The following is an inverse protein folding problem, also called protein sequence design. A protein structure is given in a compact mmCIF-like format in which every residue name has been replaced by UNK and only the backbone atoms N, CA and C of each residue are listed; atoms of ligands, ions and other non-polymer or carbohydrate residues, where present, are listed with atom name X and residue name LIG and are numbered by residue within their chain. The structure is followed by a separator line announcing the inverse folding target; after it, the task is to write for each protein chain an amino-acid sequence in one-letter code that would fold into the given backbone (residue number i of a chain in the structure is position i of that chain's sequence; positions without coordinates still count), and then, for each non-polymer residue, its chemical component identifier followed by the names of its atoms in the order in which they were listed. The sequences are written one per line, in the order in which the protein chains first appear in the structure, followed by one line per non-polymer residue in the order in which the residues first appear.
data_IF_463816048673
#
_entry.id   IF_463816048673
#
_cell.length_a   1.000
_cell.length_b   1.000
_cell.length_c   1.000
_cell.angle_alpha   90.00
_cell.angle_beta   90.00
_cell.angle_gamma   90.00
#
_symmetry.space_group_name_H-M   'P 1'
#
loop_
_entity.id
_entity.type
_entity.pdbx_description
1 polymer ?
#
# COMPACT_ATOMS: atom_id res chain seq x y z
N UNK A 1 -3.24 -0.82 31.54
CA UNK A 1 -1.95 -0.38 31.81
C UNK A 1 -1.70 0.31 30.19
N UNK A 2 -2.13 -0.56 29.00
CA UNK A 2 -1.29 -0.87 27.84
C UNK A 2 -1.57 0.54 26.88
N UNK A 3 -2.39 1.44 27.31
CA UNK A 3 -3.12 2.48 26.47
C UNK A 3 -2.30 3.82 27.14
N UNK A 4 -2.04 4.32 25.88
CA UNK A 4 -2.10 6.18 26.20
C UNK A 4 -3.18 6.67 26.70
N UNK A 5 -3.56 7.70 27.82
CA UNK A 5 -4.03 8.35 27.87
C UNK A 5 -3.84 9.95 27.61
N UNK A 6 -4.61 10.71 26.64
CA UNK A 6 -4.12 12.26 26.16
C UNK A 6 -4.83 13.12 27.20
N UNK A 7 -3.93 14.39 27.30
CA UNK A 7 -4.20 14.98 27.86
C UNK A 7 -4.93 16.13 27.21
N UNK A 8 -6.04 17.17 27.41
CA UNK A 8 -6.51 17.63 26.53
C UNK A 8 -6.09 19.23 26.17
N UNK A 9 -5.02 19.00 27.21
CA UNK A 9 -3.80 20.51 26.37
C UNK A 9 -3.35 20.01 24.71
N UNK A 10 -3.05 18.48 24.58
CA UNK A 10 -2.12 18.09 23.72
C UNK A 10 -3.09 18.08 22.29
N UNK A 11 -4.29 17.76 22.75
CA UNK A 11 -5.20 17.71 21.60
C UNK A 11 -5.29 19.19 20.83
N UNK A 12 -5.33 20.16 20.97
CA UNK A 12 -4.89 21.76 20.29
C UNK A 12 -3.53 21.59 19.37
N UNK A 13 -2.83 20.98 19.61
CA UNK A 13 -1.39 20.78 19.31
C UNK A 13 -1.14 19.83 18.19
N UNK A 14 -2.38 18.78 17.90
CA UNK A 14 -1.79 17.24 17.38
C UNK A 14 -2.53 17.67 15.81
N UNK A 15 -1.62 17.07 15.20
CA UNK A 15 -2.15 17.16 13.43
C UNK A 15 -3.01 16.02 13.29
N UNK A 16 -3.91 15.74 12.77
CA UNK A 16 -5.17 14.91 12.74
C UNK A 16 -5.20 14.57 11.36
N UNK A 17 -4.07 13.51 10.82
CA UNK A 17 -4.30 12.92 9.81
C UNK A 17 -5.36 12.53 8.85
N UNK A 18 -6.62 11.95 10.27
CA UNK A 18 -8.09 11.43 9.61
C UNK A 18 -9.09 12.55 10.49
N UNK A 19 -10.17 12.64 9.62
CA UNK A 19 -10.74 13.72 10.98
C UNK A 19 -11.50 12.95 12.14
N UNK A 20 -11.90 14.23 13.21
CA UNK A 20 -12.36 13.71 13.95
C UNK A 20 -11.46 13.62 14.86
N UNK A 21 -11.62 13.40 16.79
CA UNK A 21 -11.32 12.99 17.63
C UNK A 21 -10.52 11.66 17.60
N UNK A 22 -9.08 11.47 17.58
CA UNK A 22 -8.79 9.97 17.72
C UNK A 22 -9.19 9.61 19.34
N UNK A 23 -9.86 9.86 19.98
CA UNK A 23 -10.09 9.76 21.57
C UNK A 23 -11.52 8.76 21.21
N UNK A 24 -10.90 7.57 22.53
CA UNK A 24 -12.41 7.13 22.82
C UNK A 24 -12.21 7.15 24.18
N UNK A 25 -13.57 7.86 24.73
CA UNK A 25 -13.97 7.72 25.98
C UNK A 25 -14.82 6.41 26.52
N UNK A 26 -13.99 5.43 27.48
CA UNK A 26 -13.94 4.77 28.04
C UNK A 26 -15.04 4.55 29.03
N UNK A 27 -15.91 4.16 29.64
CA UNK A 27 -16.70 4.14 31.14
C UNK A 27 -16.36 2.58 31.43
N UNK A 28 -16.25 2.85 32.69
CA UNK A 28 -15.43 1.51 33.60
C UNK A 28 -16.89 1.28 34.27
N UNK A 29 -16.85 -0.13 35.49
CA UNK A 29 -18.23 -0.74 36.14
C UNK A 29 -18.44 0.42 36.90
N UNK A 30 -17.14 0.88 37.33
CA UNK A 30 -17.42 2.06 38.89
C UNK A 30 -17.79 3.33 37.94
N UNK A 31 -18.31 3.30 36.80
CA UNK A 31 -18.48 4.67 36.70
C UNK A 31 -17.26 5.71 36.13
N UNK A 32 -16.38 5.21 36.00
CA UNK A 32 -15.28 6.50 35.85
C UNK A 32 -15.33 6.24 33.90
N UNK A 33 -15.15 7.27 33.80
CA UNK A 33 -14.73 7.87 32.15
C UNK A 33 -13.70 8.73 32.14
N UNK A 34 -13.04 7.89 31.19
CA UNK A 34 -11.42 7.85 30.80
C UNK A 34 -10.88 7.97 29.20
N UNK A 35 -10.40 9.23 28.90
CA UNK A 35 -10.32 9.13 27.29
C UNK A 35 -9.38 8.10 27.25
N UNK A 36 -9.16 7.49 26.16
CA UNK A 36 -8.19 6.75 25.25
C UNK A 36 -7.44 6.86 24.09
N UNK A 37 -6.42 7.03 23.70
CA UNK A 37 -5.84 7.29 22.35
C UNK A 37 -6.90 6.15 21.61
N UNK A 38 -7.33 6.46 20.20
CA UNK A 38 -8.03 5.25 19.29
C UNK A 38 -7.73 6.19 17.77
N UNK A 39 -6.56 5.83 17.44
CA UNK A 39 -6.55 6.56 16.08
C UNK A 39 -7.25 5.99 15.01
N UNK A 40 -7.55 4.73 15.28
CA UNK A 40 -8.66 4.01 13.97
C UNK A 40 -9.88 3.46 14.43
N UNK A 41 -10.40 4.49 14.77
CA UNK A 41 -12.61 4.40 14.89
C UNK A 41 -12.96 4.40 13.52
N UNK A 42 -14.27 3.63 13.79
CA UNK A 42 -15.18 3.77 12.93
C UNK A 42 -16.39 3.89 13.58
N UNK A 43 -17.21 4.86 12.92
CA UNK A 43 -18.64 5.12 13.60
C UNK A 43 -19.61 4.04 12.94
N UNK A 44 -20.67 3.96 14.34
CA UNK A 44 -21.50 3.69 14.22
C UNK A 44 -22.64 3.66 14.48
N UNK A 45 -23.59 3.75 13.75
CA UNK A 45 -24.99 4.52 14.30
C UNK A 45 -24.75 5.61 14.31
N UNK A 46 -24.01 6.68 13.72
CA UNK A 46 -23.78 7.57 13.96
C UNK A 46 -22.99 8.20 15.54
N UNK A 47 -22.88 7.82 16.63
CA UNK A 47 -22.05 7.67 17.58
C UNK A 47 -21.55 7.02 18.43
N UNK A 48 -21.93 5.39 18.02
CA UNK A 48 -21.29 4.63 18.62
C UNK A 48 -19.49 4.73 17.78
N UNK A 49 -18.26 4.79 18.54
CA UNK A 49 -17.05 4.27 18.05
C UNK A 49 -16.40 2.69 18.42
N UNK A 50 -16.73 1.81 16.83
CA UNK A 50 -16.06 1.07 16.99
C UNK A 50 -14.58 1.17 16.96
N UNK A 51 -13.24 1.15 17.69
CA UNK A 51 -12.36 0.99 16.74
C UNK A 51 -11.06 0.08 17.53
N UNK A 52 -9.69 0.27 17.23
CA UNK A 52 -8.73 -0.59 17.93
C UNK A 52 -7.95 1.20 19.05
N UNK A 53 -8.14 0.38 20.34
CA UNK A 53 -7.69 1.80 20.89
C UNK A 53 -5.88 1.27 20.90
N UNK A 54 -5.15 2.53 21.13
CA UNK A 54 -3.66 2.13 20.41
C UNK A 54 -3.21 2.17 21.98
N UNK A 55 -1.63 0.76 21.56
CA UNK A 55 -1.19 0.18 22.74
C UNK A 55 -0.20 1.84 22.97
N UNK A 56 -0.12 1.22 24.57
CA UNK A 56 1.16 2.20 25.08
C UNK A 56 2.57 1.49 24.61
N UNK A 57 3.15 1.78 23.77
CA UNK A 57 4.44 1.60 23.78
C UNK A 57 5.83 1.45 24.77
N UNK A 58 5.34 2.94 25.68
CA UNK A 58 6.23 2.44 26.74
C UNK A 58 5.62 1.56 27.94
N UNK A 59 5.36 1.13 27.85
CA UNK A 59 4.29 -0.32 28.82
C UNK A 59 5.34 -1.74 28.32
N UNK A 60 5.76 -1.85 29.21
CA UNK A 60 6.71 -3.00 29.47
C UNK A 60 5.73 -4.41 29.28
N UNK A 61 4.68 -4.47 29.14
CA UNK A 61 3.59 -5.27 28.88
C UNK A 61 3.09 -5.45 27.42
N UNK A 62 3.24 -4.31 26.96
CA UNK A 62 2.94 -4.64 25.19
C UNK A 62 4.09 -5.02 24.78
N UNK A 63 5.46 -4.35 25.28
CA UNK A 63 6.82 -5.30 24.73
C UNK A 63 6.55 -6.77 25.01
N UNK A 64 6.26 -7.21 26.27
CA UNK A 64 6.05 -8.97 26.32
C UNK A 64 5.00 -8.88 25.19
N UNK A 65 3.92 -8.56 24.78
CA UNK A 65 3.30 -8.72 23.72
C UNK A 65 3.76 -9.53 22.28
N UNK A 66 4.57 -7.87 22.21
CA UNK A 66 4.97 -8.14 20.90
C UNK A 66 5.99 -9.18 21.00
N UNK A 67 7.14 -9.22 21.95
CA UNK A 67 8.22 -11.09 22.32
C UNK A 67 7.16 -12.12 21.95
N UNK A 68 5.91 -12.35 22.63
CA UNK A 68 5.23 -13.30 22.46
C UNK A 68 4.74 -13.81 20.37
N UNK A 69 4.45 -12.30 20.33
CA UNK A 69 3.51 -12.22 19.27
C UNK A 69 4.60 -12.52 17.84
N UNK A 70 5.77 -12.07 17.22
CA UNK A 70 6.84 -11.95 16.67
C UNK A 70 7.51 -13.31 17.05
N UNK A 71 7.60 -13.98 17.87
CA UNK A 71 7.49 -15.98 18.40
C UNK A 71 6.34 -16.67 17.57
N UNK A 72 5.34 -16.22 17.79
CA UNK A 72 4.25 -16.89 17.17
C UNK A 72 4.58 -17.10 15.93
N UNK A 73 4.41 -15.23 15.01
CA UNK A 73 4.87 -15.79 13.53
C UNK A 73 5.60 -16.37 13.36
N UNK A 74 6.79 -16.17 13.68
CA UNK A 74 7.93 -17.00 13.35
C UNK A 74 7.89 -18.49 13.35
N UNK A 75 6.96 -19.29 14.28
CA UNK A 75 6.81 -20.55 14.79
C UNK A 75 5.74 -20.93 13.50
N UNK A 76 4.72 -19.92 12.81
CA UNK A 76 4.29 -20.42 11.53
C UNK A 76 4.87 -20.35 10.54
N UNK A 77 6.54 -20.33 10.21
CA UNK A 77 7.24 -20.20 9.54
C UNK A 77 7.15 -18.72 8.15
N UNK A 78 6.86 -17.79 9.05
CA UNK A 78 6.50 -16.37 8.13
C UNK A 78 8.38 -15.73 8.46
N UNK A 79 8.36 -15.10 6.99
CA UNK A 79 9.86 -14.67 6.82
C UNK A 79 9.63 -13.04 6.46
N UNK A 80 8.63 -12.28 6.32
CA UNK A 80 8.39 -10.84 6.52
C UNK A 80 7.42 -10.42 7.37
N UNK A 81 6.99 -9.72 8.51
CA UNK A 81 6.45 -9.11 9.17
C UNK A 81 5.80 -7.52 8.47
N UNK A 82 5.04 -7.40 7.88
CA UNK A 82 3.91 -6.20 7.82
C UNK A 82 3.73 -5.60 8.93
N UNK A 83 4.33 -4.26 9.43
CA UNK A 83 3.66 -3.18 10.40
C UNK A 83 2.88 -2.20 10.30
N UNK A 84 1.72 -2.98 10.67
CA UNK A 84 0.31 -2.20 10.04
C UNK A 84 0.05 -0.93 10.39
N UNK A 85 0.17 0.51 9.87
CA UNK A 85 -0.21 1.95 10.43
C UNK A 85 1.29 2.23 11.55
N UNK A 86 2.42 1.85 11.66
CA UNK A 86 3.22 1.55 11.85
C UNK A 86 3.23 3.43 12.15
N UNK A 87 3.63 4.11 11.34
CA UNK A 87 3.73 5.48 11.96
C UNK A 87 3.12 6.14 12.81
N UNK A 88 1.81 5.37 12.61
CA UNK A 88 0.91 6.17 14.13
C UNK A 88 1.71 5.89 15.79
N UNK A 89 1.74 4.53 15.68
CA UNK A 89 2.68 4.30 17.18
C UNK A 89 3.21 5.32 18.18
N UNK A 90 4.39 6.04 18.05
CA UNK A 90 4.61 6.48 19.08
C UNK A 90 4.09 8.25 19.08
N UNK A 91 3.47 8.31 20.41
CA UNK A 91 2.78 9.27 20.21
C UNK A 91 3.02 9.64 22.13
N UNK A 92 3.11 11.02 21.99
CA UNK A 92 3.42 11.69 23.29
C UNK A 92 2.70 13.76 23.30
N UNK A 93 2.33 14.21 24.57
CA UNK A 93 1.53 15.23 24.99
C UNK A 93 2.50 16.44 24.29
N UNK A 94 1.38 17.09 23.55
CA UNK A 94 2.04 18.24 22.63
C UNK A 94 3.09 18.12 21.28
N UNK A 95 2.74 16.73 20.88
CA UNK A 95 3.14 16.68 19.39
C UNK A 95 2.23 15.86 18.53
N UNK A 96 2.64 15.91 17.04
CA UNK A 96 1.50 15.57 16.19
C UNK A 96 1.75 13.85 16.22
N UNK A 97 0.75 13.10 16.03
CA UNK A 97 -0.21 11.31 16.30
C UNK A 97 0.55 10.91 14.77
N UNK A 98 1.15 11.09 14.24
CA UNK A 98 1.84 10.68 13.00
C UNK A 98 3.13 11.11 12.31
N UNK A 99 4.76 10.19 12.28
CA UNK A 99 5.84 10.21 12.39
C UNK A 99 6.46 11.06 13.00
N UNK A 100 6.36 10.91 14.22
CA UNK A 100 7.48 11.55 14.92
C UNK A 100 8.85 11.34 15.27
N UNK A 101 9.23 11.97 14.52
CA UNK A 101 11.02 11.92 14.87
C UNK A 101 11.78 12.32 15.82
N UNK A 102 12.76 11.58 16.53
CA UNK A 102 13.03 10.49 16.25
C UNK A 102 12.50 9.30 16.88
N UNK A 103 11.74 9.13 17.32
CA UNK A 103 10.55 8.55 17.99
C UNK A 103 9.99 7.35 17.56
N UNK A 104 9.46 7.05 16.20
CA UNK A 104 9.34 6.77 15.12
C UNK A 104 10.14 5.72 14.80
N UNK A 105 12.04 5.92 14.35
CA UNK A 105 12.57 4.91 14.24
C UNK A 105 13.74 4.32 15.25
N UNK A 106 13.72 4.93 16.19
CA UNK A 106 14.05 4.25 18.16
C UNK A 106 12.68 3.20 17.73
N UNK A 107 11.79 3.43 17.66
CA UNK A 107 10.59 2.15 17.68
C UNK A 107 10.46 1.27 16.82
N UNK A 108 10.77 1.67 15.67
CA UNK A 108 11.03 0.98 14.83
C UNK A 108 12.52 -0.53 14.60
N UNK A 109 13.24 0.84 15.33
CA UNK A 109 14.38 -0.13 15.47
C UNK A 109 14.68 -1.67 16.68
N UNK A 110 13.73 -0.95 17.93
CA UNK A 110 13.19 -1.57 18.65
C UNK A 110 12.44 -3.36 18.23
N UNK A 111 11.79 -2.65 17.22
CA UNK A 111 11.13 -4.14 17.23
C UNK A 111 11.58 -4.57 16.36
N UNK A 112 13.06 -4.48 15.56
CA UNK A 112 14.03 -4.82 14.32
C UNK A 112 14.38 -5.82 15.51
N UNK A 113 15.18 -5.28 16.55
CA UNK A 113 15.90 -6.12 17.48
C UNK A 113 14.98 -7.53 18.15
N UNK A 114 14.13 -7.38 17.84
CA UNK A 114 12.87 -8.79 18.47
C UNK A 114 13.06 -9.72 17.54
N UNK A 115 12.63 -8.90 16.10
CA UNK A 115 12.38 -9.87 15.04
C UNK A 115 13.92 -10.49 14.39
N UNK A 116 14.63 -9.94 14.45
CA UNK A 116 16.02 -10.14 13.38
C UNK A 116 16.78 -11.54 14.16
N UNK A 117 16.75 -11.76 15.44
CA UNK A 117 17.10 -13.11 16.18
C UNK A 117 15.84 -14.15 15.56
N UNK A 118 15.07 -13.93 15.24
CA UNK A 118 13.95 -14.70 15.08
C UNK A 118 14.07 -15.11 13.52
N UNK A 119 15.07 -14.27 12.52
CA UNK A 119 14.78 -14.59 11.42
C UNK A 119 13.63 -13.96 10.52
N UNK A 120 13.10 -12.76 10.90
CA UNK A 120 11.46 -11.82 10.39
C UNK A 120 12.55 -10.64 9.78
N UNK A 121 11.84 -10.59 8.63
CA UNK A 121 12.38 -9.16 7.96
C UNK A 121 10.99 -8.04 8.22
N UNK A 122 11.28 -6.98 9.13
CA UNK A 122 10.14 -6.02 8.75
C UNK A 122 9.72 -5.48 8.14
N UNK A 123 8.59 -4.90 7.37
CA UNK A 123 7.82 -4.12 6.21
C UNK A 123 7.14 -3.52 6.93
N UNK A 124 7.48 -2.32 7.11
CA UNK A 124 6.42 -0.88 8.12
C UNK A 124 5.78 -0.26 6.95
N UNK A 125 4.59 0.15 6.96
CA UNK A 125 3.75 0.54 6.49
C UNK A 125 3.78 2.18 6.52
N UNK A 126 4.01 2.72 5.72
CA UNK A 126 4.24 4.08 6.15
C UNK A 126 4.00 4.84 4.35
N UNK A 127 2.61 5.59 5.00
CA UNK A 127 2.14 6.19 3.51
C UNK A 127 2.89 7.98 3.99
N UNK A 128 3.27 8.36 2.75
CA UNK A 128 3.80 9.31 2.86
C UNK A 128 3.65 10.01 1.29
N UNK A 129 4.13 11.20 0.89
CA UNK A 129 4.30 11.60 -0.23
C UNK A 129 5.73 11.30 -0.96
N UNK A 130 5.85 11.47 -2.17
CA UNK A 130 7.44 11.21 -2.40
C UNK A 130 8.08 12.56 -2.81
N UNK A 131 7.52 13.75 -1.83
CA UNK A 131 8.54 14.92 -1.87
C UNK A 131 8.72 14.28 -0.35
N UNK A 132 8.16 13.84 0.79
CA UNK A 132 8.38 14.05 2.00
C UNK A 132 9.92 12.87 2.12
N UNK A 133 10.06 11.90 0.78
CA UNK A 133 11.07 11.21 0.88
C UNK A 133 11.19 10.02 1.66
N UNK A 134 10.15 9.78 2.83
CA UNK A 134 10.39 8.67 3.43
C UNK A 134 10.71 7.18 3.08
N UNK A 135 10.46 7.03 2.29
CA UNK A 135 11.12 5.90 1.43
C UNK A 135 12.30 5.28 1.26
N UNK A 136 13.22 6.98 1.05
CA UNK A 136 14.85 6.73 0.95
C UNK A 136 15.31 6.28 2.74
N UNK A 137 14.35 7.14 3.36
CA UNK A 137 14.64 7.16 4.92
C UNK A 137 15.04 5.79 5.44
N UNK A 138 13.79 5.09 4.65
CA UNK A 138 13.69 3.66 5.33
C UNK A 138 14.78 2.59 4.23
N UNK A 139 15.18 2.96 3.23
CA UNK A 139 15.67 2.39 2.67
C UNK A 139 17.55 2.47 2.76
N UNK A 140 17.86 4.07 3.68
CA UNK A 140 19.12 4.38 4.44
C UNK A 140 19.00 3.57 5.75
N UNK A 141 18.39 3.27 6.13
CA UNK A 141 18.07 2.36 7.60
C UNK A 141 17.88 0.89 7.15
N UNK A 142 18.18 0.26 6.15
CA UNK A 142 17.82 -0.79 5.92
C UNK A 142 16.55 -1.73 5.49
N UNK A 143 14.98 -0.72 5.39
CA UNK A 143 14.26 -1.71 5.51
C UNK A 143 14.01 -2.05 4.16
N UNK A 144 12.73 -2.91 3.78
CA UNK A 144 11.98 -2.67 2.60
C UNK A 144 10.93 -1.75 2.75
N UNK A 145 10.32 -0.69 1.60
CA UNK A 145 9.18 -0.25 1.89
C UNK A 145 7.90 -0.54 0.57
N UNK A 146 6.77 -0.44 1.24
CA UNK A 146 5.97 -0.46 0.21
C UNK A 146 6.01 0.60 -0.98
N UNK A 147 6.04 0.12 -2.11
CA UNK A 147 5.66 0.95 -3.38
C UNK A 147 4.28 1.62 -3.50
N UNK A 148 3.74 2.60 -2.96
CA UNK A 148 2.83 3.37 -3.24
C UNK A 148 2.19 4.59 -4.43
N UNK A 149 3.33 4.27 -4.96
CA UNK A 149 3.27 5.36 -6.36
C UNK A 149 3.41 4.30 -7.32
N UNK A 150 3.62 2.85 -7.57
CA UNK A 150 3.37 2.41 -8.86
C UNK A 150 1.90 2.19 -9.19
N UNK A 151 0.97 2.20 -8.28
CA UNK A 151 -0.85 1.96 -8.67
C UNK A 151 -0.76 3.20 -9.71
N UNK A 152 -0.41 4.13 -9.09
CA UNK A 152 -1.21 5.31 -10.02
C UNK A 152 -0.32 5.58 -10.89
N UNK A 153 1.22 5.67 -11.30
CA UNK A 153 2.00 5.69 -11.74
C UNK A 153 2.08 5.26 -13.07
N UNK A 154 1.23 3.88 -12.96
CA UNK A 154 0.93 2.74 -14.04
C UNK A 154 -0.48 3.12 -14.49
N UNK A 155 -1.56 3.98 -13.91
CA UNK A 155 -2.38 4.10 -14.39
C UNK A 155 -1.94 5.55 -15.26
N UNK A 156 -1.44 6.17 -14.81
CA UNK A 156 -1.12 7.63 -15.17
C UNK A 156 -0.37 7.53 -16.74
N UNK A 157 0.95 6.22 -16.68
CA UNK A 157 1.11 5.71 -18.09
C UNK A 157 0.38 5.44 -18.97
N UNK A 158 -0.59 4.61 -19.11
CA UNK A 158 -1.44 3.75 -19.89
C UNK A 158 -2.43 4.67 -20.71
N UNK A 159 -2.99 5.81 -19.28
CA UNK A 159 -3.86 6.89 -19.54
C UNK A 159 -3.80 7.78 -20.62
N UNK A 160 -2.24 8.89 -20.04
CA UNK A 160 -1.66 9.59 -20.87
C UNK A 160 -0.63 9.02 -21.52
N UNK A 161 -0.84 7.40 -22.08
CA UNK A 161 0.33 7.26 -23.14
C UNK A 161 2.36 8.25 -23.07
N UNK A 162 2.42 7.84 -21.61
CA UNK A 162 3.54 8.48 -21.33
C UNK A 162 4.35 7.48 -20.59
N UNK A 163 5.53 7.19 -20.49
CA UNK A 163 6.59 6.50 -19.71
C UNK A 163 7.40 7.03 -18.57
N UNK A 164 7.34 8.79 -19.05
CA UNK A 164 8.02 9.14 -18.26
C UNK A 164 8.47 9.19 -16.49
N UNK A 165 7.39 9.29 -16.21
CA UNK A 165 7.16 8.94 -14.61
C UNK A 165 7.77 8.22 -13.66
N UNK A 166 6.82 6.85 -14.76
CA UNK A 166 7.11 5.57 -14.30
C UNK A 166 8.56 5.18 -14.28
N UNK A 167 9.16 5.57 -15.65
CA UNK A 167 10.67 5.40 -15.71
C UNK A 167 11.49 5.88 -14.90
N UNK A 168 11.32 7.26 -14.33
CA UNK A 168 11.66 8.04 -13.65
C UNK A 168 12.26 7.40 -12.38
N UNK A 169 10.51 6.52 -11.93
CA UNK A 169 10.51 6.25 -10.36
C UNK A 169 11.16 4.74 -10.57
N UNK A 170 11.27 3.85 -11.84
CA UNK A 170 11.99 2.57 -11.94
C UNK A 170 14.01 2.82 -11.86
N UNK A 171 14.04 3.77 -12.42
CA UNK A 171 15.27 4.30 -11.86
C UNK A 171 15.61 4.74 -10.97
N UNK A 172 15.14 5.18 -10.50
CA UNK A 172 15.60 5.77 -8.93
C UNK A 172 15.30 4.36 -7.62
N UNK A 173 14.82 3.48 -7.98
CA UNK A 173 14.64 2.48 -7.59
C UNK A 173 16.34 1.67 -7.11
N UNK A 174 16.26 1.61 -8.23
CA UNK A 174 17.44 1.10 -8.99
C UNK A 174 19.08 1.65 -8.45
N UNK A 175 18.99 2.90 -8.68
CA UNK A 175 20.03 4.05 -8.74
C UNK A 175 20.45 4.17 -7.13
N UNK A 176 19.29 4.27 -5.99
CA UNK A 176 19.46 4.43 -4.47
C UNK A 176 18.88 2.89 -3.95
N UNK A 177 19.10 1.66 -4.70
CA UNK A 177 19.18 0.48 -3.96
C UNK A 177 17.96 0.41 -3.10
N UNK A 178 16.84 0.74 -3.49
CA UNK A 178 15.86 0.42 -2.62
C UNK A 178 14.95 -0.41 -2.75
N UNK A 179 14.71 -1.63 -1.88
CA UNK A 179 14.01 -2.33 -1.48
C UNK A 179 12.47 -2.46 -1.66
N UNK A 180 11.59 -2.51 -2.43
CA UNK A 180 10.50 -2.40 -2.68
C UNK A 180 9.63 -3.60 -2.45
N UNK A 181 8.15 -3.45 -2.35
CA UNK A 181 7.13 -4.10 -2.36
C UNK A 181 6.59 -3.87 -3.12
N UNK A 182 6.33 -3.85 -4.13
CA UNK A 182 5.27 -3.57 -5.15
C UNK A 182 3.86 -3.70 -5.67
N UNK A 183 2.93 -3.10 -5.24
CA UNK A 183 1.80 -3.36 -6.25
C UNK A 183 1.08 -2.46 -7.12
N UNK A 184 -0.20 -2.91 -7.44
CA UNK A 184 -0.90 -2.58 -8.19
C UNK A 184 -2.01 -2.00 -7.35
N UNK A 185 -3.16 -3.13 -6.99
CA UNK A 185 -4.35 -2.64 -5.92
C UNK A 185 -3.95 -3.42 -4.61
N UNK A 186 -4.55 -2.98 -3.77
CA UNK A 186 -4.93 -3.37 -2.15
C UNK A 186 -6.30 -3.10 -1.58
N UNK A 187 -6.59 -4.16 -0.54
CA UNK A 187 -7.26 -4.09 0.49
C UNK A 187 -7.92 -2.78 0.93
N UNK A 188 -6.92 -1.97 0.47
CA UNK A 188 -7.11 -0.12 0.98
C UNK A 188 -7.45 0.33 0.03
N UNK A 189 -7.09 0.15 -1.35
CA UNK A 189 -7.78 1.16 -2.83
C UNK A 189 -6.16 1.47 -3.48
N UNK A 190 -6.49 2.23 -4.07
CA UNK A 190 -5.32 2.64 -5.13
C UNK A 190 -4.83 3.94 -4.37
N UNK A 191 -3.61 4.30 -3.86
CA UNK A 191 -3.21 5.35 -3.09
C UNK A 191 -2.60 6.50 -4.32
N UNK A 192 -2.91 7.51 -4.21
CA UNK A 192 -2.75 8.59 -5.28
C UNK A 192 -1.81 9.98 -4.49
N UNK A 193 -2.46 10.23 -3.66
CA UNK A 193 -1.77 11.12 -2.47
C UNK A 193 -0.15 11.25 -2.47
N UNK A 194 0.15 10.28 -2.23
CA UNK A 194 1.77 9.79 -2.58
C UNK A 194 2.59 9.91 -3.45
N UNK A 195 1.60 10.15 -4.56
CA UNK A 195 2.27 10.74 -5.82
C UNK A 195 2.65 12.21 -5.97
N UNK A 196 2.36 13.09 -4.74
CA UNK A 196 2.92 14.33 -4.98
C UNK A 196 4.50 14.41 -4.80
N UNK A 197 4.71 15.62 -5.47
CA UNK A 197 6.31 15.80 -5.74
C UNK A 197 6.70 14.67 -6.85
N UNK A 198 6.04 13.65 -7.30
CA UNK A 198 6.20 13.13 -8.38
C UNK A 198 5.52 13.08 -9.73
N UNK A 199 4.15 13.33 -9.78
CA UNK A 199 3.43 13.58 -10.82
C UNK A 199 2.65 15.36 -10.28
N UNK A 200 2.66 16.25 -11.15
CA UNK A 200 1.84 17.53 -11.29
C UNK A 200 0.43 16.72 -10.74
N UNK A 201 -0.03 18.08 -9.61
CA UNK A 201 -1.19 18.10 -8.99
C UNK A 201 -2.08 17.63 -9.75
N UNK A 202 -2.35 18.56 -11.33
CA UNK A 202 -3.81 18.21 -11.89
C UNK A 202 -3.66 16.60 -12.76
N UNK A 203 -2.37 16.30 -12.76
CA UNK A 203 -2.65 14.63 -13.45
C UNK A 203 -3.01 14.29 -11.91
N UNK A 204 -2.71 14.20 -10.91
CA UNK A 204 -3.39 13.58 -9.89
C UNK A 204 -4.64 13.50 -9.51
N UNK A 205 -5.19 15.04 -9.97
CA UNK A 205 -6.94 15.25 -9.59
C UNK A 205 -7.09 14.46 -11.19
N UNK A 206 -6.83 14.52 -12.22
CA UNK A 206 -7.36 13.69 -13.09
C UNK A 206 -7.68 12.44 -13.49
N UNK A 207 -6.53 11.40 -12.37
CA UNK A 207 -6.34 10.32 -12.01
C UNK A 207 -7.46 9.98 -10.96
N UNK A 208 -7.71 10.49 -10.07
CA UNK A 208 -8.60 10.62 -9.08
C UNK A 208 -10.52 10.73 -9.74
N UNK A 209 -10.36 11.40 -10.82
CA UNK A 209 -11.77 11.89 -11.23
C UNK A 209 -12.24 10.71 -12.69
N UNK A 210 -10.99 10.10 -12.95
CA UNK A 210 -10.86 9.02 -13.76
C UNK A 210 -11.55 7.85 -13.30
N UNK A 211 -10.92 7.31 -12.08
CA UNK A 211 -10.94 6.70 -10.85
C UNK A 211 -12.56 6.23 -10.99
N UNK A 212 -12.72 7.85 -10.10
CA UNK A 212 -14.41 8.14 -9.61
C UNK A 212 -15.51 7.77 -10.73
N UNK A 213 -15.10 7.84 -11.97
CA UNK A 213 -15.87 8.26 -13.42
C UNK A 213 -15.99 6.55 -13.37
N UNK A 214 -15.72 5.97 -13.75
CA UNK A 214 -15.00 4.20 -13.27
C UNK A 214 -15.88 3.59 -12.24
N UNK A 215 -16.47 4.57 -11.28
CA UNK A 215 -17.47 3.67 -10.22
C UNK A 215 -16.80 2.99 -9.16
N UNK A 216 -15.62 4.01 -8.75
CA UNK A 216 -14.30 4.03 -7.76
C UNK A 216 -15.19 5.28 -6.58
N UNK A 217 -14.71 4.83 -4.99
CA UNK A 217 -15.00 5.94 -4.34
C UNK A 217 -14.10 6.69 -3.56
N UNK A 218 -14.20 7.61 -3.05
CA UNK A 218 -13.29 8.74 -2.75
C UNK A 218 -13.98 8.73 -1.11
N UNK A 219 -12.92 8.47 -0.04
CA UNK A 219 -13.60 9.28 1.14
C UNK A 219 -13.31 10.46 1.37
N UNK A 220 -14.04 11.17 1.24
CA UNK A 220 -14.01 12.94 1.89
C UNK A 220 -13.51 12.35 3.32
N UNK A 221 -12.25 13.01 3.33
CA UNK A 221 -11.47 13.28 4.80
C UNK A 221 -12.15 14.73 5.54
N UNK A 222 -13.61 14.24 6.51
CA UNK A 222 -14.63 15.15 6.73
C UNK A 222 -13.58 16.90 7.20
N UNK A 223 -14.41 17.83 6.38
CA UNK A 223 -14.41 19.14 6.81
C UNK A 223 -13.02 19.68 6.06
N UNK A 224 -12.07 19.07 5.54
CA UNK A 224 -11.02 19.51 5.00
C UNK A 224 -11.32 19.23 3.14
N UNK A 225 -11.70 20.59 2.85
CA UNK A 225 -11.80 20.39 0.90
C UNK A 225 -10.82 19.63 0.66
N UNK A 226 -10.99 18.91 -0.14
CA UNK A 226 -10.06 17.93 -1.46
C UNK A 226 -8.77 17.32 -0.95
N UNK A 227 -8.98 16.70 0.24
CA UNK A 227 -7.35 15.74 0.60
C UNK A 227 -7.91 14.63 0.42
N UNK A 228 -8.03 13.86 -0.47
CA UNK A 228 -8.35 12.76 -1.20
C UNK A 228 -6.45 11.05 -1.13
N UNK A 229 -6.74 11.09 -0.39
CA UNK A 229 -5.91 10.10 0.75
C UNK A 229 -5.55 8.95 -0.89
N UNK A 230 -6.42 7.95 -0.85
CA UNK A 230 -7.03 7.03 -1.97
C UNK A 230 -8.23 6.90 -2.53
N UNK A 231 -8.34 6.49 -3.67
CA UNK A 231 -9.37 5.54 -4.25
C UNK A 231 -9.51 4.57 -4.09
N UNK A 232 -11.12 4.06 -3.43
CA UNK A 232 -11.63 2.85 -3.43
C UNK A 232 -11.79 2.56 -4.66
N UNK A 233 -11.04 0.79 -5.34
CA UNK A 233 -11.79 0.39 -6.40
C UNK A 233 -10.91 -0.59 -6.61
N UNK A 234 -11.83 -1.78 -7.31
CA UNK A 234 -10.54 -2.66 -7.70
C UNK A 234 -9.74 -2.17 -8.65
N UNK A 235 -8.40 -2.88 -8.98
CA UNK A 235 -7.56 -2.10 -10.22
C UNK A 235 -7.79 -2.86 -11.24
N UNK A 236 -8.62 -3.85 -11.80
CA UNK A 236 -9.47 -4.05 -12.75
C UNK A 236 -10.14 -2.90 -13.13
N UNK A 237 -11.32 -2.52 -12.20
CA UNK A 237 -11.77 -1.57 -12.79
C UNK A 237 -11.94 -0.25 -12.98
N UNK A 238 -11.07 0.28 -11.75
CA UNK A 238 -9.43 1.71 -12.16
C UNK A 238 -9.10 1.68 -13.95
N UNK A 239 -8.94 0.72 -14.58
CA UNK A 239 -8.44 0.46 -15.54
C UNK A 239 -9.53 0.70 -16.62
N UNK A 240 -10.76 0.73 -16.59
CA UNK A 240 -12.16 0.41 -17.43
C UNK A 240 -12.81 -1.25 -17.80
N UNK A 241 -12.02 -2.07 -17.10
CA UNK A 241 -12.57 -3.34 -16.83
C UNK A 241 -11.83 -3.73 -18.60
N UNK A 242 -10.65 -3.54 -18.97
CA UNK A 242 -10.13 -4.00 -19.79
C UNK A 242 -8.91 -4.53 -19.45
N UNK A 243 -9.29 -5.99 -20.51
CA UNK A 243 -8.48 -7.09 -19.80
C UNK A 243 -7.01 -7.54 -20.36
N UNK A 244 -6.62 -5.75 -21.59
CA UNK A 244 -5.17 -5.41 -22.48
C UNK A 244 -4.70 -4.82 -21.21
N UNK A 245 -5.56 -4.02 -20.56
CA UNK A 245 -4.70 -2.19 -19.98
C UNK A 245 -4.43 -3.65 -18.66
N UNK A 246 -5.13 -4.28 -18.22
CA UNK A 246 -4.78 -5.23 -16.77
C UNK A 246 -3.78 -5.92 -17.00
N UNK A 247 -3.56 -6.68 -18.39
CA UNK A 247 -2.70 -7.58 -18.75
C UNK A 247 -1.05 -6.76 -18.94
N UNK A 248 -0.62 -5.43 -19.68
CA UNK A 248 0.22 -4.59 -19.58
C UNK A 248 0.33 -3.86 -18.05
N UNK A 249 -0.70 -3.55 -17.71
CA UNK A 249 -0.46 -3.28 -15.93
C UNK A 249 0.58 -4.11 -14.96
N UNK A 250 0.40 -5.80 -15.45
CA UNK A 250 0.76 -6.40 -14.63
C UNK A 250 2.20 -7.19 -15.27
N UNK A 251 2.16 -7.13 -16.78
CA UNK A 251 3.85 -7.05 -17.01
C UNK A 251 4.80 -6.11 -16.64
N UNK A 252 3.70 -4.76 -16.63
CA UNK A 252 5.00 -3.90 -15.74
C UNK A 252 5.69 -3.63 -14.33
N UNK A 253 4.40 -4.45 -13.30
CA UNK A 253 4.40 -4.77 -12.19
C UNK A 253 5.69 -5.84 -11.99
N UNK A 254 5.48 -6.81 -12.88
CA UNK A 254 6.64 -8.19 -13.01
C UNK A 254 7.87 -7.57 -13.22
N UNK A 255 7.77 -6.53 -14.24
CA UNK A 255 9.70 -5.87 -14.06
C UNK A 255 9.76 -4.82 -12.95
N UNK A 256 8.51 -4.20 -12.70
CA UNK A 256 9.68 -3.36 -11.71
C UNK A 256 10.81 -3.93 -10.65
N UNK A 257 11.20 -3.31 -9.97
CA UNK A 257 12.40 -3.49 -9.61
C UNK A 257 11.50 -3.82 -7.74
N UNK A 258 12.09 -4.74 -7.50
CA UNK A 258 11.25 -5.01 -6.18
C UNK A 258 10.61 -6.83 -6.23
N UNK A 259 9.47 -7.22 -4.64
CA UNK A 259 9.03 -7.95 -5.02
C UNK A 259 7.69 -7.68 -5.29
N UNK A 260 7.10 -7.95 -6.41
CA UNK A 260 5.32 -8.05 -6.74
C UNK A 260 4.34 -8.46 -5.28
N UNK A 261 3.26 -7.94 -5.06
CA UNK A 261 2.28 -8.46 -4.00
C UNK A 261 1.20 -7.99 -4.54
N UNK A 262 0.40 -9.30 -5.49
CA UNK A 262 -0.45 -9.12 -5.89
C UNK A 262 -1.81 -9.46 -4.94
N UNK A 263 -2.77 -8.49 -5.30
CA UNK A 263 -3.90 -8.73 -4.78
C UNK A 263 -5.15 -9.50 -5.32
N UNK A 264 -5.56 -10.24 -4.80
CA UNK A 264 -6.63 -11.59 -5.63
C UNK A 264 -7.26 -10.86 -6.08
N UNK A 265 -8.60 -10.09 -5.37
CA UNK A 265 -9.35 -9.17 -7.00
C UNK A 265 -8.75 -9.22 -8.25
N UNK A 266 -7.44 -8.29 -8.08
CA UNK A 266 -7.12 -7.72 -9.48
C UNK A 266 -6.40 -9.03 -10.32
N UNK A 267 -6.43 -9.83 -9.27
CA UNK A 267 -5.68 -11.50 -10.12
C UNK A 267 -6.88 -11.60 -10.67
N UNK A 268 -8.03 -11.82 -9.94
CA UNK A 268 -9.01 -12.56 -10.56
C UNK A 268 -9.96 -11.52 -11.11
N UNK A 269 -9.21 -10.56 -12.30
CA UNK A 269 -10.29 -9.43 -12.90
C UNK A 269 -11.82 -8.76 -12.05
N UNK A 270 -11.47 -9.24 -10.73
CA UNK A 270 -12.75 -8.73 -9.91
C UNK A 270 -12.62 -7.13 -9.87
N UNK A 271 -14.37 -6.98 -10.29
CA UNK A 271 -14.64 -5.26 -10.43
C UNK A 271 -15.17 -5.19 -9.18
N UNK A 272 -15.87 -3.55 -9.25
CA UNK A 272 -15.93 -3.20 -7.60
C UNK A 272 -17.61 -3.08 -7.65
N UNK A 273 -17.40 -3.59 -6.43
CA UNK A 273 -18.30 -4.48 -5.66
C UNK A 273 -19.23 -3.09 -4.72
N UNK A 274 -20.41 -2.88 -6.06
CA UNK A 274 -21.30 -1.51 -5.19
C UNK A 274 -22.22 -2.17 -4.28
N UNK A 275 -22.49 -3.64 -4.06
CA UNK A 275 -23.78 -4.13 -3.97
C UNK A 275 -23.42 -4.05 -2.01
N UNK A 276 -22.11 -4.60 -2.08
CA UNK A 276 -21.62 -5.03 -0.95
C UNK A 276 -21.12 -3.47 -0.06
N UNK A 277 -20.57 -2.47 -1.15
CA UNK A 277 -20.55 -0.81 -0.22
C UNK A 277 -22.02 -0.66 0.38
N UNK A 278 -23.20 -0.84 -0.51
CA UNK A 278 -24.94 -0.92 -0.36
C UNK A 278 -25.40 -1.50 1.30
N UNK A 279 -24.71 -2.62 1.26
CA UNK A 279 -24.97 -3.16 2.23
C UNK A 279 -24.11 -2.71 3.86
N UNK A 280 -23.02 -2.48 3.71
CA UNK A 280 -22.31 -2.24 4.49
C UNK A 280 -22.31 -0.59 5.20
N UNK A 281 -23.41 -0.02 4.27
CA UNK A 281 -23.89 1.67 4.64
C UNK A 281 -22.70 2.69 4.98
N UNK A 282 -22.55 3.97 5.64
CA UNK A 282 -22.36 4.81 5.27
C UNK A 282 -20.68 5.13 5.30
N UNK A 283 -20.19 3.41 6.07
CA UNK A 283 -18.62 3.47 6.16
C UNK A 283 -17.98 2.53 5.40
N UNK A 284 -19.00 1.51 4.52
CA UNK A 284 -18.48 0.51 3.63
C UNK A 284 -18.03 0.82 2.44
N UNK A 285 -17.40 1.99 1.78
CA UNK A 285 -16.72 2.38 0.78
C UNK A 285 -15.59 1.67 0.20
N UNK A 286 -14.88 1.05 1.72
CA UNK A 286 -13.44 -0.51 1.40
C UNK A 286 -14.38 -1.20 1.01
N UNK A 287 -15.44 -1.84 0.79
CA UNK A 287 -16.17 -3.20 0.86
C UNK A 287 -16.10 -2.96 -0.67
N UNK A 288 -15.95 -1.98 -1.60
CA UNK A 288 -15.81 -2.18 -3.11
C UNK A 288 -14.80 -2.90 -3.49
N UNK A 289 -14.22 -2.96 -3.06
CA UNK A 289 -12.02 -3.58 -3.43
C UNK A 289 -12.10 -5.12 -2.59
N UNK A 290 -13.27 -5.40 -1.74
CA UNK A 290 -13.14 -7.02 -0.82
C UNK A 290 -13.79 -8.08 -0.64
N UNK A 291 -14.55 -8.03 -2.22
CA UNK A 291 -15.23 -9.26 -2.27
C UNK A 291 -14.57 -10.29 -1.86
N UNK A 292 -15.69 -11.17 -0.82
CA UNK A 292 -14.96 -12.46 -0.63
C UNK A 292 -15.18 -13.49 -1.90
N UNK A 293 -14.59 -13.91 -2.34
CA UNK A 293 -14.66 -15.20 -3.68
C UNK A 293 -14.79 -16.28 -2.98
N UNK A 294 -16.03 -16.77 -3.77
CA UNK A 294 -15.69 -18.84 -2.93
C UNK A 294 -15.37 -18.91 -4.17
N UNK A 295 -14.93 -20.85 -3.77
CA UNK A 295 -13.87 -21.41 -4.39
C UNK A 295 -15.29 -21.76 -6.28
N UNK A 296 -16.39 -21.46 -6.42
CA UNK A 296 -16.98 -21.56 -7.66
C UNK A 296 -16.80 -20.40 -8.52
N UNK A 297 -16.27 -19.32 -7.75
CA UNK A 297 -15.94 -17.71 -8.19
C UNK A 297 -15.16 -18.10 -8.64
N UNK A 298 -13.97 -18.42 -7.90
CA UNK A 298 -12.13 -18.59 -8.50
C UNK A 298 -12.20 -19.39 -9.58
N UNK A 299 -12.81 -20.37 -9.46
CA UNK A 299 -12.92 -21.59 -10.75
C UNK A 299 -13.77 -20.80 -12.01
N UNK A 300 -14.41 -20.52 -11.99
CA UNK A 300 -15.01 -19.50 -13.53
C UNK A 300 -14.20 -18.50 -13.71
N UNK A 301 -13.48 -18.12 -12.76
CA UNK A 301 -12.51 -16.90 -13.01
C UNK A 301 -11.04 -17.28 -13.52
N UNK A 302 -10.95 -18.45 -13.38
CA UNK A 302 -9.79 -19.42 -14.02
C UNK A 302 -9.78 -19.82 -15.26
N UNK A 303 -11.20 -19.64 -15.84
CA UNK A 303 -11.81 -19.65 -17.10
C UNK A 303 -11.43 -18.70 -18.35
N UNK A 304 -10.70 -17.34 -17.79
CA UNK A 304 -10.81 -16.07 -18.08
C UNK A 304 -9.28 -15.97 -18.85
N UNK A 305 -9.27 -15.75 -19.90
CA UNK A 305 -8.18 -15.52 -20.59
C UNK A 305 -7.14 -14.72 -19.58
N UNK A 306 -7.48 -13.40 -19.42
CA UNK A 306 -7.24 -12.55 -18.53
C UNK A 306 -6.20 -13.04 -17.46
N UNK A 307 -7.32 -13.55 -16.45
CA UNK A 307 -6.27 -14.63 -15.46
C UNK A 307 -5.63 -15.62 -16.07
N UNK A 308 -5.30 -16.48 -16.91
CA UNK A 308 -4.52 -16.77 -17.41
C UNK A 308 -3.15 -17.11 -17.32
N UNK A 309 -3.31 -15.21 -18.49
CA UNK A 309 -2.19 -14.93 -18.79
C UNK A 309 -1.74 -13.95 -18.15
N UNK A 310 -2.72 -13.62 -16.89
CA UNK A 310 -1.35 -12.85 -15.69
C UNK A 310 -1.31 -14.05 -14.71
N UNK A 311 -1.02 -15.60 -14.29
CA UNK A 311 -0.77 -16.80 -14.01
C UNK A 311 0.61 -16.88 -14.28
N UNK A 312 0.41 -16.76 -15.69
CA UNK A 312 1.99 -17.01 -16.81
C UNK A 312 2.75 -15.95 -16.47
N UNK A 313 2.37 -14.67 -16.23
CA UNK A 313 3.48 -13.42 -15.74
C UNK A 313 3.74 -13.66 -14.63
N UNK A 314 3.09 -14.43 -13.51
CA UNK A 314 3.46 -14.46 -12.23
C UNK A 314 4.27 -15.66 -12.34
N UNK A 315 4.07 -16.82 -12.91
CA UNK A 315 5.40 -17.78 -13.15
C UNK A 315 6.57 -17.68 -13.76
N UNK A 316 6.47 -16.81 -14.72
CA UNK A 316 7.57 -16.25 -15.32
C UNK A 316 8.27 -15.77 -14.28
N UNK A 317 7.84 -14.66 -13.68
CA UNK A 317 8.66 -13.83 -12.61
C UNK A 317 8.92 -14.52 -11.69
N UNK A 318 8.70 -15.79 -11.12
CA UNK A 318 8.70 -15.92 -10.11
C UNK A 318 10.09 -18.25 -10.40
N UNK A 319 10.21 -18.00 -11.43
CA UNK A 319 10.74 -19.13 -12.31
C UNK A 319 11.91 -19.19 -13.03
N UNK A 320 12.10 -17.82 -13.52
CA UNK A 320 13.05 -17.64 -15.09
C UNK A 320 14.52 -17.02 -14.16
N UNK A 321 15.45 -18.02 -14.79
CA UNK A 321 16.69 -17.44 -14.22
C UNK A 321 16.70 -15.48 -14.09
N UNK A 322 16.55 -14.82 -15.00
CA UNK A 322 16.76 -13.51 -15.41
C UNK A 322 16.50 -12.58 -13.70
N UNK A 323 15.50 -13.10 -12.98
CA UNK A 323 14.93 -12.38 -11.70
C UNK A 323 15.86 -12.67 -10.56
N UNK A 324 16.52 -13.56 -10.80
CA UNK A 324 17.04 -14.27 -9.65
C UNK A 324 18.22 -12.79 -8.91
N UNK A 325 18.87 -13.43 -7.47
CA UNK A 325 19.18 -12.28 -6.77
C UNK A 325 20.57 -11.36 -7.39
N UNK A 326 20.89 -10.66 -7.61
CA UNK A 326 21.76 -10.02 -8.32
C UNK A 326 21.94 -9.85 -9.58
N UNK A 327 20.95 -9.84 -10.54
CA UNK A 327 20.45 -9.69 -11.57
C UNK A 327 21.02 -7.76 -11.87
N UNK A 328 21.42 -7.35 -12.71
CA UNK A 328 21.46 -5.95 -13.01
C UNK A 328 20.33 -5.57 -13.57
N UNK A 329 19.64 -4.80 -13.10
CA UNK A 329 18.75 -3.60 -13.61
C UNK A 329 18.76 -2.61 -14.62
N UNK A 330 18.66 -2.51 -15.70
CA UNK A 330 18.67 -1.56 -16.33
C UNK A 330 16.98 -0.71 -17.25
N UNK A 331 16.61 0.27 -16.94
CA UNK A 331 15.65 1.00 -16.92
C UNK A 331 15.29 2.04 -18.32
N UNK A 332 15.12 2.02 -19.24
CA UNK A 332 14.54 3.06 -20.21
C UNK A 332 13.33 2.90 -20.42
N UNK A 333 13.06 4.70 -20.36
CA UNK A 333 11.68 5.35 -20.61
C UNK A 333 11.97 6.51 -21.30
N UNK A 334 11.20 7.02 -22.34
CA UNK A 334 10.88 8.40 -22.81
C UNK A 334 9.36 8.50 -23.81
N UNK A 335 8.58 9.63 -23.25
CA UNK A 335 7.75 9.67 -24.15
C UNK A 335 6.99 8.44 -24.04
N UNK A 336 5.99 7.91 -25.04
CA UNK A 336 5.12 6.40 -25.07
C UNK A 336 5.89 5.51 -24.61
N UNK A 337 7.55 5.42 -24.37
CA UNK A 337 7.79 4.28 -24.70
C UNK A 337 8.44 3.40 -23.37
N UNK A 338 8.48 2.65 -22.94
CA UNK A 338 9.04 2.04 -21.72
C UNK A 338 10.08 0.73 -22.21
N UNK A 339 10.89 0.35 -21.62
CA UNK A 339 12.12 -0.71 -21.01
C UNK A 339 12.18 -1.09 -19.89
N UNK A 340 12.36 -2.31 -19.80
CA UNK A 340 12.71 -2.66 -18.38
C UNK A 340 13.93 -3.96 -18.64
N UNK A 341 14.94 -4.29 -17.93
CA UNK A 341 15.34 -5.60 -18.63
C UNK A 341 16.40 -5.94 -17.17
N UNK A 342 15.87 -6.78 -16.97
CA UNK A 342 17.19 -7.64 -15.98
C UNK A 342 18.03 -9.12 -16.99
N UNK A 343 18.91 -8.86 -16.37
CA UNK A 343 20.69 -9.93 -17.16
C UNK A 343 21.09 -10.18 -15.88
N UNK A 344 21.59 -11.56 -15.23
CA UNK A 344 22.30 -12.01 -14.40
C UNK A 344 23.61 -12.55 -14.97
N UNK A 345 23.43 -12.10 -15.93
CA UNK A 345 24.68 -12.68 -17.26
C UNK A 345 24.76 -14.44 -17.61
N UNK A 346 23.89 -15.36 -17.16
CA UNK A 346 23.42 -16.44 -17.89
C UNK A 346 22.09 -16.17 -18.42
N UNK A 347 20.71 -15.19 -17.85
CA UNK A 347 20.18 -15.29 -18.71
C UNK A 347 19.37 -13.91 -18.77
N UNK A 348 18.60 -13.38 -19.11
CA UNK A 348 18.19 -11.85 -19.21
C UNK A 348 16.36 -11.96 -19.31
N UNK A 349 15.72 -11.16 -19.03
CA UNK A 349 14.53 -11.28 -19.15
C UNK A 349 14.04 -9.40 -19.42
N UNK A 350 13.27 -8.99 -20.96
CA UNK A 350 13.27 -7.84 -21.41
C UNK A 350 11.97 -7.69 -21.62
N UNK A 351 11.63 -6.62 -20.91
CA UNK A 351 9.89 -5.90 -21.05
C UNK A 351 10.38 -4.69 -22.21
N UNK A 352 9.41 -4.66 -23.04
CA UNK A 352 9.05 -3.15 -23.90
C UNK A 352 7.78 -3.32 -24.00
N UNK A 353 7.41 -1.62 -23.71
CA UNK A 353 6.22 -0.63 -23.86
C UNK A 353 5.76 -0.06 -24.90
N UNK A 354 4.87 0.12 -25.39
CA UNK A 354 4.53 0.70 -26.24
C UNK A 354 2.96 1.20 -25.87
N UNK A 355 2.72 2.56 -24.91
CA UNK A 355 1.99 3.20 -24.38
C UNK A 355 0.97 3.64 -25.43
N UNK A 356 1.41 3.98 -26.60
CA UNK A 356 0.87 4.68 -27.20
C UNK A 356 -0.45 3.44 -28.49
N UNK A 357 0.47 2.53 -28.86
CA UNK A 357 -0.05 1.24 -29.08
C UNK A 357 -0.53 0.39 -28.09
N UNK A 358 -0.82 0.80 -26.61
CA UNK A 358 -1.38 0.28 -25.55
C UNK A 358 -0.46 -1.41 -25.89
N UNK A 359 0.29 -1.68 -26.20
CA UNK A 359 0.87 -3.00 -26.45
C UNK A 359 2.36 -3.35 -25.57
N UNK A 360 2.90 -4.41 -25.64
CA UNK A 360 3.75 -5.00 -24.55
C UNK A 360 4.53 -6.11 -25.30
N UNK A 361 5.76 -6.53 -25.18
CA UNK A 361 6.44 -7.65 -25.30
C UNK A 361 7.39 -7.86 -24.61
N UNK A 362 7.77 -9.11 -24.32
CA UNK A 362 8.60 -9.81 -23.32
C UNK A 362 9.23 -10.66 -24.20
N UNK A 363 10.66 -10.36 -24.08
CA UNK A 363 11.73 -11.34 -24.33
C UNK A 363 12.49 -12.16 -23.04
N UNK A 364 12.59 -13.03 -23.86
CA UNK A 364 13.20 -14.37 -22.58
C UNK A 364 14.98 -14.77 -22.84
N UNK A 365 15.87 -15.39 -22.50
CA UNK A 365 16.76 -15.74 -22.86
C UNK A 365 17.39 -17.56 -22.05
#
# INVERSE_FOLDING_TARGET
EGYIQPDESCLKQMFFRKPGLPILMVEFPDGRRVPYWNTFYQEVHGRDYLGQMDLNIKSEKVWDFYRETLKKIASYGAAIVRLDAFAYAPKAPGKKNFLNDPETWEFLQQIHELAAPLGLTLLPEIHAAYEEKIYKTLADKGYATYDFFLPGLVIDAIENRRADYLAKWAREIVEDKISTVNMLGCHDGIPLLDLKGLLPEDDIRSLIDLIVSRGGMVKNLHGQKNIYYQVNATYYSALGESDSKMLLARAIQMFMPGKPQVWYLDLFAGKNDHEAVRRAGESGHKEINRTNLSASDIEEALKKDVVAKQLELLRMRNTHKAFEKGAVITVAGEGPKLSIRYDNGEAYALLTVDFEAGAYEIELS
#
